data_IF_186214594853
#
_entry.id   IF_186214594853
#
_cell.length_a   1.000
_cell.length_b   1.000
_cell.length_c   1.000
_cell.angle_alpha   90.00
_cell.angle_beta   90.00
_cell.angle_gamma   90.00
#
_symmetry.space_group_name_H-M   'P 1'
#
loop_
_entity.id
_entity.type
_entity.pdbx_description
1 polymer ?
#
# COMPACT_ATOMS: atom_id res chain seq x y z
N UNK A 1 10.25 -14.18 -62.64
CA UNK A 1 9.41 -13.67 -62.46
C UNK A 1 9.23 -12.70 -61.56
N UNK A 2 9.38 -11.54 -61.72
CA UNK A 2 9.70 -10.70 -60.57
C UNK A 2 8.98 -9.96 -59.82
N UNK A 3 8.78 -10.40 -59.07
CA UNK A 3 7.66 -9.97 -57.65
C UNK A 3 8.43 -8.37 -57.13
N UNK A 4 7.62 -7.06 -57.62
CA UNK A 4 7.81 -6.02 -56.73
C UNK A 4 6.36 -6.17 -55.27
N UNK A 5 7.89 -5.95 -54.35
CA UNK A 5 7.21 -5.85 -52.76
C UNK A 5 6.95 -3.69 -52.55
N UNK A 6 6.38 -3.23 -53.23
CA UNK A 6 5.89 -1.85 -52.41
C UNK A 6 5.94 -1.95 -50.81
N UNK A 7 7.05 -1.56 -50.45
CA UNK A 7 6.96 -1.22 -48.82
C UNK A 7 6.34 0.45 -48.72
N UNK A 8 5.23 0.66 -48.05
CA UNK A 8 4.86 1.77 -47.83
C UNK A 8 5.14 2.13 -46.30
N UNK A 9 5.92 3.26 -46.30
CA UNK A 9 6.20 3.93 -45.61
C UNK A 9 5.52 4.40 -44.97
N UNK A 10 4.58 4.22 -43.61
CA UNK A 10 3.71 5.12 -42.68
C UNK A 10 4.85 5.82 -42.32
N UNK A 11 5.35 7.28 -42.59
CA UNK A 11 5.61 7.95 -41.84
C UNK A 11 4.10 8.77 -40.91
N UNK A 12 4.11 8.04 -39.91
CA UNK A 12 3.09 8.49 -38.89
C UNK A 12 3.60 9.54 -38.21
N UNK A 13 3.32 11.00 -38.52
CA UNK A 13 4.06 12.04 -38.05
C UNK A 13 2.60 11.89 -36.47
N UNK A 14 3.45 11.36 -35.57
CA UNK A 14 2.50 11.94 -33.80
C UNK A 14 3.08 12.69 -33.24
N UNK A 15 2.04 13.54 -34.09
CA UNK A 15 1.94 14.87 -33.67
C UNK A 15 1.71 14.88 -31.73
N UNK A 16 2.67 15.61 -31.10
CA UNK A 16 2.24 15.73 -29.54
C UNK A 16 1.51 16.50 -30.06
N UNK A 17 0.20 16.11 -29.29
CA UNK A 17 -1.20 16.78 -29.02
C UNK A 17 -1.68 15.82 -27.74
N UNK A 18 -1.91 16.77 -26.26
CA UNK A 18 -2.55 16.87 -25.37
C UNK A 18 -1.29 16.51 -24.54
N UNK A 19 -0.61 17.22 -23.92
CA UNK A 19 0.04 17.46 -22.30
C UNK A 19 -1.10 17.74 -21.68
N UNK A 20 -2.18 17.22 -21.23
CA UNK A 20 -3.04 17.87 -20.11
C UNK A 20 -3.10 17.25 -19.01
N UNK A 21 -2.62 18.76 -18.28
CA UNK A 21 -2.45 18.54 -16.76
C UNK A 21 -1.81 17.19 -15.74
N UNK A 22 -0.73 16.86 -16.04
CA UNK A 22 0.13 15.89 -15.11
C UNK A 22 0.74 16.82 -14.10
N UNK A 23 0.11 17.35 -12.87
CA UNK A 23 1.32 17.55 -11.74
C UNK A 23 2.55 17.48 -11.88
N UNK A 24 3.05 18.33 -11.24
CA UNK A 24 5.09 17.90 -10.95
C UNK A 24 5.09 17.08 -9.74
N UNK A 25 6.15 16.40 -10.10
CA UNK A 25 6.54 15.68 -8.83
C UNK A 25 8.17 15.55 -8.34
N UNK A 26 8.33 14.87 -7.35
CA UNK A 26 9.24 14.80 -6.69
C UNK A 26 10.46 14.15 -8.24
N UNK A 27 11.37 15.16 -8.24
CA UNK A 27 12.40 14.61 -8.66
C UNK A 27 13.84 14.20 -8.58
N UNK A 28 14.30 14.82 -7.94
CA UNK A 28 15.97 14.50 -6.84
C UNK A 28 15.86 15.16 -5.94
N UNK A 29 16.56 14.28 -4.99
CA UNK A 29 17.00 14.73 -3.60
C UNK A 29 18.04 15.57 -3.94
N UNK A 30 17.99 16.87 -2.69
CA UNK A 30 19.07 17.54 -2.49
C UNK A 30 19.70 17.15 -0.79
N UNK A 31 19.06 17.27 -0.45
CA UNK A 31 19.76 17.17 0.69
C UNK A 31 18.28 16.34 2.19
N UNK A 32 18.59 15.73 3.42
CA UNK A 32 17.74 15.40 4.21
C UNK A 32 17.99 13.92 4.40
N UNK A 33 17.71 13.01 5.70
CA UNK A 33 17.69 11.96 6.01
C UNK A 33 16.83 11.18 5.22
N UNK A 34 17.20 9.82 4.43
CA UNK A 34 16.89 8.95 3.70
C UNK A 34 16.19 7.85 4.76
N UNK A 35 14.90 7.50 4.27
CA UNK A 35 14.20 6.64 5.13
C UNK A 35 13.55 5.51 3.84
N UNK A 36 13.78 4.13 4.46
CA UNK A 36 12.54 2.86 3.78
C UNK A 36 11.22 2.98 4.30
N UNK A 37 10.44 3.12 4.18
CA UNK A 37 8.85 3.06 5.05
C UNK A 37 7.78 2.69 3.79
N UNK A 38 6.59 2.65 4.78
CA UNK A 38 5.87 2.50 4.00
C UNK A 38 5.03 3.68 3.23
N UNK A 39 4.52 3.25 2.47
CA UNK A 39 3.38 3.99 1.30
C UNK A 39 1.99 3.63 0.68
N UNK A 40 1.24 4.28 0.27
CA UNK A 40 -0.09 4.06 -0.66
C UNK A 40 0.28 3.64 -1.45
N UNK A 41 1.69 3.74 -2.58
CA UNK A 41 1.96 2.71 -3.56
C UNK A 41 3.18 1.58 -3.39
N UNK A 42 2.99 1.08 -2.27
CA UNK A 42 3.87 0.27 -1.49
C UNK A 42 5.27 0.06 -1.85
N UNK A 43 5.52 -1.10 -2.58
CA UNK A 43 7.42 -1.53 -3.76
C UNK A 43 7.64 -0.05 -4.25
N UNK A 44 6.31 0.16 -5.54
CA UNK A 44 6.87 1.38 -6.22
C UNK A 44 7.16 2.41 -5.63
N UNK A 45 6.78 3.09 -4.11
CA UNK A 45 6.92 4.62 -3.81
C UNK A 45 7.03 4.27 -1.76
N UNK A 46 8.49 3.25 -1.71
CA UNK A 46 9.16 2.69 -0.52
C UNK A 46 10.38 3.92 -0.08
N UNK A 47 10.91 4.79 -0.98
CA UNK A 47 11.88 5.41 0.19
C UNK A 47 11.41 7.10 0.24
N UNK A 48 11.77 7.89 1.24
CA UNK A 48 11.26 9.22 1.57
C UNK A 48 12.35 9.60 2.16
N UNK A 49 12.38 11.34 2.23
CA UNK A 49 13.18 12.09 3.07
C UNK A 49 12.41 12.38 4.27
N UNK A 50 13.15 12.34 5.31
CA UNK A 50 12.23 12.09 6.60
C UNK A 50 12.76 13.56 7.47
N UNK A 51 11.82 14.37 7.62
CA UNK A 51 11.58 15.80 8.69
C UNK A 51 11.00 15.15 9.83
N UNK A 52 11.36 16.29 11.14
CA UNK A 52 10.95 15.77 12.65
C UNK A 52 10.98 17.40 13.14
N UNK A 53 9.99 17.28 13.82
CA UNK A 53 9.58 18.38 14.73
C UNK A 53 10.66 19.13 15.63
N UNK A 54 11.75 19.26 15.28
CA UNK A 54 12.84 19.63 16.32
C UNK A 54 13.84 20.88 15.90
N UNK A 55 13.41 21.68 14.56
CA UNK A 55 14.09 22.90 14.05
C UNK A 55 15.00 22.20 12.80
N UNK A 56 16.06 21.09 13.48
CA UNK A 56 17.44 21.07 12.73
C UNK A 56 16.86 20.00 11.38
N UNK A 57 16.19 19.49 11.40
CA UNK A 57 16.24 17.88 10.12
C UNK A 57 15.39 18.46 9.36
N UNK A 58 15.73 19.21 8.59
CA UNK A 58 15.26 20.39 6.98
C UNK A 58 15.41 18.78 5.98
N UNK A 59 14.67 18.94 5.06
CA UNK A 59 14.28 17.68 3.75
C UNK A 59 14.18 19.02 2.75
N UNK A 60 14.85 18.63 1.71
CA UNK A 60 15.16 19.37 0.50
C UNK A 60 15.05 18.75 -0.96
N UNK A 61 14.25 18.82 -1.96
CA UNK A 61 14.22 18.17 -3.48
C UNK A 61 14.10 19.16 -4.15
N UNK A 62 14.64 18.56 -5.02
CA UNK A 62 14.12 19.09 -7.14
C UNK A 62 12.47 18.82 -7.25
N UNK A 63 11.64 19.47 -7.49
CA UNK A 63 10.81 19.18 -8.18
C UNK A 63 10.98 19.18 -9.82
N UNK A 64 10.21 18.27 -10.29
CA UNK A 64 9.79 18.43 -12.05
C UNK A 64 9.43 19.41 -12.31
N UNK A 65 9.43 20.06 -13.32
CA UNK A 65 9.10 21.26 -14.52
C UNK A 65 7.35 20.62 -14.59
N UNK A 66 6.63 21.49 -14.19
CA UNK A 66 5.32 21.50 -14.07
C UNK A 66 4.84 21.97 -15.54
N UNK A 67 3.64 21.22 -16.02
CA UNK A 67 2.91 21.89 -16.91
C UNK A 67 2.19 23.02 -16.15
N UNK A 68 2.43 24.48 -17.32
CA UNK A 68 1.89 25.79 -16.99
C UNK A 68 0.16 25.70 -17.36
N UNK A 69 -0.59 26.28 -16.65
CA UNK A 69 -2.16 26.25 -17.17
C UNK A 69 -2.96 27.52 -16.53
N UNK A 70 -3.69 28.62 -17.35
CA UNK A 70 -3.86 29.60 -16.84
C UNK A 70 -2.98 30.48 -15.93
N UNK A 71 -1.65 30.28 -16.23
CA UNK A 71 -0.97 31.12 -15.52
C UNK A 71 -0.28 29.93 -14.08
N UNK A 72 -0.89 29.14 -13.95
CA UNK A 72 -1.10 28.25 -12.62
C UNK A 72 -0.17 27.33 -12.84
N UNK A 73 0.83 27.11 -11.71
CA UNK A 73 1.62 25.62 -11.73
C UNK A 73 1.53 24.85 -10.79
N UNK A 74 0.84 23.56 -11.21
CA UNK A 74 0.74 22.44 -10.20
C UNK A 74 1.75 21.56 -9.93
N UNK A 75 1.93 21.10 -8.43
CA UNK A 75 2.59 20.04 -7.86
C UNK A 75 1.64 19.14 -6.80
N UNK A 76 2.61 18.13 -6.65
CA UNK A 76 2.01 17.21 -6.26
C UNK A 76 2.61 15.85 -5.64
N UNK A 77 2.88 16.08 -4.67
CA UNK A 77 4.16 15.44 -3.62
C UNK A 77 3.19 13.94 -2.67
N UNK A 78 3.76 12.82 -2.93
CA UNK A 78 3.46 11.49 -2.02
C UNK A 78 3.78 12.06 -0.67
N UNK A 79 3.04 12.62 0.80
CA UNK A 79 3.78 12.57 1.68
C UNK A 79 2.83 11.62 3.08
N UNK A 80 3.82 11.39 4.09
CA UNK A 80 3.30 10.86 5.28
C UNK A 80 3.72 11.43 6.24
N UNK A 81 2.68 11.99 7.81
CA UNK A 81 3.02 12.06 8.63
C UNK A 81 2.41 11.19 9.62
N UNK A 82 3.02 11.78 11.09
CA UNK A 82 2.87 11.02 12.28
C UNK A 82 1.13 11.99 12.38
N UNK A 83 0.20 11.25 12.95
CA UNK A 83 -0.81 11.54 13.14
C UNK A 83 -1.70 10.94 14.07
N UNK A 84 -1.92 9.64 14.16
CA UNK A 84 -2.06 8.94 15.18
C UNK A 84 -1.49 8.72 15.96
N UNK A 85 0.29 8.55 15.89
CA UNK A 85 1.82 8.04 16.35
C UNK A 85 1.63 9.81 17.08
N UNK A 86 1.22 10.87 17.02
CA UNK A 86 1.62 12.35 17.29
C UNK A 86 1.10 12.91 18.53
N UNK A 87 2.09 13.31 19.15
CA UNK A 87 1.40 14.14 20.90
C UNK A 87 0.65 15.44 20.99
N UNK A 88 0.65 15.55 19.50
CA UNK A 88 -0.28 16.99 19.65
C UNK A 88 -0.13 17.32 17.37
N UNK A 89 -1.00 18.54 17.76
CA UNK A 89 -0.29 19.45 16.95
C UNK A 89 0.77 19.99 16.25
N UNK A 90 1.16 19.71 14.73
CA UNK A 90 2.45 20.01 14.64
C UNK A 90 2.33 20.87 13.42
N UNK A 91 3.63 21.69 13.00
CA UNK A 91 3.89 22.53 12.28
C UNK A 91 5.11 22.80 11.37
N UNK A 92 5.05 22.43 9.74
CA UNK A 92 5.88 22.39 9.31
C UNK A 92 6.27 23.41 7.88
N UNK A 93 7.10 24.21 8.16
CA UNK A 93 7.50 25.34 7.39
C UNK A 93 7.96 24.62 6.33
N UNK A 94 6.70 25.14 4.92
CA UNK A 94 7.44 24.84 3.19
C UNK A 94 8.28 25.99 2.86
N UNK A 95 9.24 25.80 2.38
CA UNK A 95 9.85 27.05 1.39
C UNK A 95 9.64 26.56 0.01
N UNK A 96 10.00 27.59 -0.89
CA UNK A 96 10.13 27.56 -2.14
C UNK A 96 11.48 28.63 -2.44
N UNK A 97 12.30 28.01 -3.30
CA UNK A 97 13.69 28.38 -3.74
C UNK A 97 14.45 29.77 -2.40
N UNK A 98 14.08 29.00 -1.05
CA UNK A 98 14.55 30.17 0.14
C UNK A 98 13.28 30.66 0.72
N UNK A 99 12.19 31.13 -0.02
CA UNK A 99 10.96 31.66 0.41
C UNK A 99 10.22 31.14 1.25
N UNK A 100 9.43 31.78 2.34
CA UNK A 100 8.52 30.91 3.38
C UNK A 100 7.23 30.98 2.25
N UNK A 101 6.92 29.70 1.79
CA UNK A 101 6.05 29.73 1.06
C UNK A 101 4.11 29.54 1.73
N UNK A 102 4.25 28.49 2.92
CA UNK A 102 2.88 28.29 3.93
C UNK A 102 3.78 27.54 5.03
N UNK A 103 2.78 27.21 5.91
CA UNK A 103 3.28 26.42 6.74
C UNK A 103 2.15 25.33 7.00
N UNK A 104 2.59 24.52 6.79
CA UNK A 104 1.57 23.14 6.57
C UNK A 104 1.36 22.73 8.22
N UNK A 105 0.30 22.66 8.58
CA UNK A 105 -0.63 22.28 10.23
C UNK A 105 -1.03 20.86 9.75
N UNK A 106 -0.44 19.60 10.52
CA UNK A 106 -0.87 18.80 11.17
C UNK A 106 -1.40 18.52 12.11
N UNK A 107 -3.29 18.13 12.12
CA UNK A 107 -3.68 18.09 13.48
C UNK A 107 -4.21 16.78 13.98
N UNK A 108 -4.63 16.70 15.10
CA UNK A 108 -3.97 15.22 16.02
C UNK A 108 -5.28 15.02 15.82
N UNK A 109 -6.40 15.71 15.76
CA UNK A 109 -8.26 15.42 15.65
C UNK A 109 -8.30 15.06 14.24
N UNK A 110 -7.58 14.71 13.16
CA UNK A 110 -7.75 14.27 11.83
C UNK A 110 -7.58 12.67 11.98
N UNK A 111 -7.60 12.40 12.75
CA UNK A 111 -7.29 10.89 12.98
C UNK A 111 -8.78 10.56 13.18
N UNK A 112 -9.38 11.16 13.94
CA UNK A 112 -11.03 10.88 14.35
C UNK A 112 -11.77 10.73 12.79
N UNK A 113 -11.15 11.69 11.74
CA UNK A 113 -11.92 11.91 10.66
C UNK A 113 -12.33 10.29 9.62
N UNK A 114 -13.72 10.00 9.31
CA UNK A 114 -13.80 8.65 8.98
C UNK A 114 -13.31 8.66 7.47
N UNK A 115 -12.96 7.70 6.57
CA UNK A 115 -12.74 7.85 5.14
C UNK A 115 -14.23 7.47 4.86
N UNK A 116 -14.88 8.73 4.33
CA UNK A 116 -15.78 8.12 3.55
C UNK A 116 -15.47 8.08 2.00
N UNK A 117 -15.21 7.21 1.33
CA UNK A 117 -14.87 7.45 -0.39
C UNK A 117 -14.86 7.98 -0.65
N UNK A 118 -13.55 7.83 -1.68
CA UNK A 118 -12.90 9.43 -2.41
C UNK A 118 -12.60 10.53 -1.62
N UNK A 119 -11.15 10.43 -1.14
CA UNK A 119 -10.40 11.60 -0.72
C UNK A 119 -10.73 12.60 0.18
N UNK A 120 -10.57 12.80 1.11
CA UNK A 120 -10.60 13.74 1.87
C UNK A 120 -9.66 15.02 1.80
N UNK A 121 -10.21 16.19 1.90
CA UNK A 121 -9.45 17.19 1.53
C UNK A 121 -9.23 18.23 2.75
N UNK A 122 -7.96 18.50 3.07
CA UNK A 122 -7.51 18.45 4.30
C UNK A 122 -6.49 20.20 4.12
N UNK A 123 -6.87 20.74 4.91
CA UNK A 123 -6.20 22.15 4.90
C UNK A 123 -6.19 22.79 3.55
N UNK A 124 -7.69 23.14 3.27
CA UNK A 124 -7.96 24.13 1.79
C UNK A 124 -7.55 25.46 2.18
N UNK A 125 -5.96 25.64 1.66
CA UNK A 125 -5.81 27.03 1.62
C UNK A 125 -5.77 27.66 0.02
N UNK A 126 -5.61 28.96 -0.25
CA UNK A 126 -6.04 29.15 -1.58
C UNK A 126 -4.69 28.49 -2.65
N UNK A 127 -3.79 28.35 -1.87
CA UNK A 127 -2.31 27.72 -2.87
C UNK A 127 -2.00 26.05 -2.46
N UNK A 128 -2.59 25.68 -1.39
CA UNK A 128 -2.58 23.83 -1.45
C UNK A 128 -3.76 23.21 -0.72
N UNK A 129 -3.25 21.70 -0.86
CA UNK A 129 -4.38 21.20 -0.29
C UNK A 129 -3.81 19.72 -0.28
N UNK A 130 -4.27 18.82 1.23
CA UNK A 130 -3.88 17.61 1.21
C UNK A 130 -4.95 16.52 1.19
N UNK A 131 -4.79 15.43 0.06
CA UNK A 131 -5.81 14.38 -0.15
C UNK A 131 -5.00 13.57 0.57
N UNK A 132 -6.15 12.74 1.49
CA UNK A 132 -5.70 11.63 2.28
C UNK A 132 -6.38 9.97 1.02
N UNK A 133 -5.23 9.21 1.20
CA UNK A 133 -5.33 8.40 0.66
C UNK A 133 -5.52 7.02 1.56
N UNK A 134 -4.94 6.98 2.46
CA UNK A 134 -4.57 5.66 3.33
C UNK A 134 -4.04 6.28 4.79
N UNK A 135 -4.38 5.59 5.98
CA UNK A 135 -4.14 5.39 7.07
C UNK A 135 -3.53 4.34 7.16
N UNK A 136 -2.38 4.14 8.05
CA UNK A 136 -1.67 3.04 8.30
C UNK A 136 -1.91 2.41 9.69
N UNK A 137 -1.61 1.06 10.30
CA UNK A 137 -2.26 0.58 11.12
C UNK A 137 -1.75 1.49 12.38
N UNK A 138 -1.00 2.64 12.50
CA UNK A 138 -0.73 3.01 13.67
C UNK A 138 -1.82 4.35 13.43
N UNK A 139 -2.71 4.86 12.51
CA UNK A 139 -3.70 5.49 12.33
C UNK A 139 -2.63 7.26 11.77
N UNK A 140 -1.52 6.87 11.46
CA UNK A 140 -0.55 7.92 10.61
C UNK A 140 -1.35 8.39 9.17
N UNK A 141 -1.32 9.51 8.70
CA UNK A 141 -2.04 9.85 7.68
C UNK A 141 -0.88 9.43 6.29
N UNK A 142 -1.26 8.72 5.00
CA UNK A 142 -0.48 9.19 3.97
C UNK A 142 -1.48 9.45 2.58
N UNK A 143 -0.92 10.17 1.67
CA UNK A 143 -1.57 11.73 0.79
C UNK A 143 -0.66 12.17 0.04
N UNK A 144 -1.59 12.71 -1.05
CA UNK A 144 -1.14 13.87 -1.95
C UNK A 144 -1.28 15.43 -0.88
N UNK A 145 0.52 16.04 -1.25
CA UNK A 145 -0.14 17.56 -0.76
C UNK A 145 0.11 17.67 -2.31
N UNK A 146 -0.87 18.89 -2.34
CA UNK A 146 -1.03 19.33 -3.86
C UNK A 146 -0.90 20.82 -3.83
N UNK A 147 -0.17 21.34 -4.51
CA UNK A 147 0.47 23.30 -4.70
C UNK A 147 -0.15 23.52 -6.13
N UNK A 148 -0.83 24.85 -5.97
CA UNK A 148 -1.00 25.30 -7.20
C UNK A 148 -0.53 26.91 -7.24
N UNK A 149 0.44 27.05 -7.96
CA UNK A 149 1.10 28.59 -7.80
C UNK A 149 1.27 29.24 -8.69
N UNK A 150 0.85 30.62 -8.83
CA UNK A 150 0.41 31.52 -10.35
C UNK A 150 1.84 32.28 -10.56
N UNK A 151 2.26 32.56 -9.86
CA UNK A 151 3.55 33.40 -10.13
C UNK A 151 5.27 32.72 -10.03
N UNK A 152 5.48 31.40 -10.36
CA UNK A 152 6.51 30.40 -9.89
C UNK A 152 7.68 30.56 -11.32
N UNK A 153 8.79 31.18 -11.47
CA UNK A 153 9.64 31.27 -12.18
C UNK A 153 10.15 29.76 -13.32
N UNK A 154 10.61 30.14 -14.66
CA UNK A 154 10.46 28.92 -15.39
C UNK A 154 11.78 28.57 -14.72
N UNK A 155 12.67 28.61 -13.29
CA UNK A 155 13.66 27.92 -13.30
C UNK A 155 13.02 26.43 -12.20
N UNK A 156 14.22 25.38 -12.32
CA UNK A 156 13.36 24.42 -11.33
C UNK A 156 13.13 25.01 -10.32
N UNK A 157 12.33 24.21 -9.49
CA UNK A 157 11.71 24.41 -8.07
C UNK A 157 12.43 23.59 -6.84
N UNK A 158 13.14 23.74 -5.73
CA UNK A 158 13.41 23.87 -4.76
C UNK A 158 12.57 23.71 -3.84
N UNK A 159 12.18 22.68 -3.33
CA UNK A 159 11.45 22.78 -2.08
C UNK A 159 12.20 22.23 -0.69
N UNK A 160 11.45 22.94 0.43
CA UNK A 160 12.72 22.49 1.51
C UNK A 160 11.21 22.65 2.26
N UNK A 161 11.31 21.42 3.53
CA UNK A 161 10.25 21.71 4.20
C UNK A 161 11.35 21.33 5.69
N UNK A 162 11.04 21.91 6.65
CA UNK A 162 11.52 21.56 8.28
C UNK A 162 10.21 21.99 9.66
N UNK A 163 10.18 20.70 10.14
CA UNK A 163 9.44 20.40 11.29
C UNK A 163 9.72 21.77 11.73
N UNK A 164 9.26 22.70 12.82
CA UNK A 164 9.41 23.65 13.65
C UNK A 164 9.77 22.82 15.26
N UNK A 165 10.77 23.72 15.73
CA UNK A 165 10.95 22.99 17.22
C UNK A 165 10.14 23.35 18.15
N UNK A 166 9.61 21.81 18.25
CA UNK A 166 8.87 21.54 19.71
C UNK A 166 9.42 20.34 20.74
N UNK A 167 10.91 20.18 20.15
CA UNK A 167 11.42 19.28 20.68
C UNK A 167 11.04 17.47 20.80
N UNK A 168 10.27 17.61 19.75
CA UNK A 168 9.17 16.09 19.24
C UNK A 168 9.75 15.48 18.06
N UNK A 169 9.46 14.11 18.49
CA UNK A 169 10.00 13.13 17.28
C UNK A 169 8.74 12.67 16.02
N UNK A 170 7.70 13.70 16.26
CA UNK A 170 6.33 13.38 15.54
C UNK A 170 7.49 14.04 13.83
N UNK A 171 6.81 13.52 13.12
CA UNK A 171 7.41 13.63 11.86
C UNK A 171 6.82 13.88 10.50
N UNK A 172 6.82 14.43 9.39
CA UNK A 172 6.64 14.18 8.06
C UNK A 172 7.64 13.58 7.32
N UNK A 173 7.13 12.82 5.91
CA UNK A 173 7.87 12.13 5.26
C UNK A 173 7.41 13.01 3.50
N UNK A 174 8.44 12.60 2.73
CA UNK A 174 8.21 13.39 1.44
C UNK A 174 8.64 12.03 0.66
N UNK A 175 8.00 11.47 -0.09
CA UNK A 175 8.22 9.93 -0.73
C UNK A 175 8.94 10.56 -2.20
N UNK A 176 10.14 9.75 -2.08
CA UNK A 176 11.28 9.96 -3.23
C UNK A 176 10.03 9.52 -4.34
N UNK A 177 8.96 9.97 -5.29
CA UNK A 177 8.02 9.55 -6.13
C UNK A 177 7.61 10.08 -7.57
N UNK A 178 7.82 9.97 -8.40
CA UNK A 178 7.46 10.08 -9.25
C UNK A 178 5.71 9.79 -10.36
N UNK A 179 5.02 10.36 -10.46
CA UNK A 179 3.89 9.85 -10.98
C UNK A 179 3.95 9.26 -12.34
N UNK A 180 4.24 8.03 -12.79
CA UNK A 180 4.15 6.96 -13.33
C UNK A 180 3.17 5.60 -13.37
N UNK A 181 3.01 5.00 -14.20
CA UNK A 181 2.77 3.46 -14.52
C UNK A 181 3.69 2.78 -14.12
N UNK A 182 3.53 1.63 -13.16
CA UNK A 182 4.60 1.21 -12.23
C UNK A 182 3.77 -0.05 -12.02
N UNK A 183 4.84 -1.48 -12.22
CA UNK A 183 4.02 -2.88 -12.44
C UNK A 183 5.07 -3.87 -11.91
N UNK A 184 4.06 -5.04 -10.89
CA UNK A 184 4.94 -6.20 -10.80
C UNK A 184 3.83 -7.22 -10.98
N UNK A 185 4.18 -8.15 -11.89
CA UNK A 185 3.25 -9.47 -12.35
C UNK A 185 4.02 -10.72 -11.68
N UNK A 186 2.98 -11.57 -11.42
CA UNK A 186 3.43 -12.92 -10.56
C UNK A 186 2.77 -13.78 -10.99
N UNK A 187 3.00 -15.04 -11.78
CA UNK A 187 2.08 -16.29 -11.56
C UNK A 187 2.01 -16.45 -10.34
N UNK A 188 1.25 -17.40 -9.42
CA UNK A 188 0.61 -18.01 -8.36
C UNK A 188 0.44 -19.26 -8.57
N UNK A 189 1.62 -20.09 -7.34
CA UNK A 189 1.24 -20.82 -7.11
C UNK A 189 0.00 -22.23 -6.48
N UNK A 190 -0.87 -21.43 -6.21
CA UNK A 190 -2.09 -21.04 -5.97
C UNK A 190 -2.62 -21.55 -6.94
N UNK A 191 -3.97 -22.65 -6.67
CA UNK A 191 -4.60 -22.99 -7.82
C UNK A 191 -5.99 -22.60 -7.17
N UNK A 192 -7.10 -22.00 -7.70
CA UNK A 192 -8.39 -21.29 -7.32
C UNK A 192 -8.83 -22.10 -7.68
N UNK A 193 -9.77 -22.51 -6.94
CA UNK A 193 -11.11 -23.74 -6.73
C UNK A 193 -12.26 -23.70 -7.70
N UNK A 194 -12.53 -22.86 -8.23
CA UNK A 194 -13.65 -22.28 -8.94
C UNK A 194 -13.02 -22.61 -10.26
N UNK A 195 -12.01 -22.13 -10.84
CA UNK A 195 -12.02 -22.08 -12.26
C UNK A 195 -10.69 -23.27 -12.39
N UNK A 196 -10.18 -23.82 -11.39
CA UNK A 196 -9.04 -24.66 -11.50
C UNK A 196 -7.89 -24.11 -11.97
N UNK A 197 -7.76 -23.22 -12.18
CA UNK A 197 -6.53 -22.43 -12.92
C UNK A 197 -5.60 -21.41 -11.92
N UNK A 198 -4.92 -21.30 -12.11
CA UNK A 198 -3.09 -20.68 -11.46
C UNK A 198 -3.97 -18.78 -11.51
N UNK A 199 -3.83 -18.24 -10.95
CA UNK A 199 -3.83 -16.37 -11.38
C UNK A 199 -2.04 -16.06 -11.76
N UNK A 200 -2.67 -15.03 -12.43
CA UNK A 200 -1.68 -13.74 -12.76
C UNK A 200 -2.41 -12.57 -11.58
N UNK A 201 -1.01 -12.74 -10.78
CA UNK A 201 -1.52 -11.63 -10.09
C UNK A 201 -0.38 -10.06 -10.53
N UNK A 202 -1.38 -9.27 -10.52
CA UNK A 202 -0.74 -8.24 -10.98
C UNK A 202 -1.07 -6.80 -9.58
N UNK A 203 0.24 -6.13 -8.88
CA UNK A 203 0.15 -4.93 -8.20
C UNK A 203 0.62 -3.89 -9.27
N UNK A 204 0.11 -2.39 -9.44
CA UNK A 204 0.45 -1.68 -9.96
C UNK A 204 0.03 -0.29 -9.81
N UNK A 205 0.55 0.60 -9.95
CA UNK A 205 -0.13 2.31 -9.58
C UNK A 205 -0.12 2.96 -11.16
N UNK A 206 -1.59 3.06 -11.11
CA UNK A 206 -2.14 3.74 -12.66
C UNK A 206 -2.12 5.26 -12.14
N UNK A 207 -1.67 5.93 -13.33
CA UNK A 207 -1.61 7.74 -13.51
C UNK A 207 -3.16 8.12 -13.66
N UNK A 208 -3.07 9.22 -12.91
CA UNK A 208 -4.17 9.97 -13.09
C UNK A 208 -5.05 9.78 -14.42
N UNK A 209 -4.13 9.73 -15.58
CA UNK A 209 -4.42 10.19 -17.16
C UNK A 209 -5.17 8.84 -17.31
N UNK A 210 -4.66 7.79 -16.79
CA UNK A 210 -5.30 6.56 -17.65
C UNK A 210 -6.52 5.99 -16.81
N UNK A 211 -7.42 5.66 -17.78
CA UNK A 211 -8.96 5.19 -17.51
C UNK A 211 -8.95 3.57 -17.84
N UNK A 212 -7.84 2.93 -18.38
CA UNK A 212 -8.65 1.93 -18.61
C UNK A 212 -7.03 0.88 -18.82
N UNK A 213 -6.84 -0.21 -18.84
CA UNK A 213 -5.38 -1.31 -18.85
C UNK A 213 -6.75 -2.36 -20.24
N UNK A 214 -5.64 -2.97 -20.52
CA UNK A 214 -5.72 -4.62 -21.32
C UNK A 214 -4.31 -4.74 -21.01
N UNK A 215 -4.81 -6.61 -21.31
CA UNK A 215 -3.74 -7.57 -20.48
C UNK A 215 -3.52 -8.63 -21.61
N UNK A 216 -2.64 -8.83 -22.13
CA UNK A 216 -2.85 -10.14 -23.56
C UNK A 216 -1.61 -10.83 -23.38
N UNK A 217 -1.73 -12.14 -23.11
CA UNK A 217 -0.58 -13.01 -23.36
C UNK A 217 -1.33 -14.68 -24.03
N UNK A 218 -0.50 -15.40 -24.25
CA UNK A 218 -0.97 -16.50 -24.68
C UNK A 218 -2.16 -17.30 -23.87
N UNK A 219 -2.17 -17.01 -22.92
CA UNK A 219 -3.37 -17.73 -22.12
C UNK A 219 -4.42 -16.58 -21.53
N UNK A 220 -4.36 -15.07 -21.63
CA UNK A 220 -4.92 -14.51 -20.99
C UNK A 220 -5.53 -13.41 -22.28
N UNK A 221 -6.63 -12.78 -22.29
CA UNK A 221 -7.14 -11.68 -22.80
C UNK A 221 -7.66 -10.77 -21.90
N UNK A 222 -7.97 -9.72 -21.57
CA UNK A 222 -8.17 -9.05 -19.73
C UNK A 222 -8.59 -7.70 -20.31
N UNK A 223 -9.65 -6.98 -20.31
CA UNK A 223 -9.86 -5.51 -20.12
C UNK A 223 -10.36 -5.15 -18.99
N UNK A 224 -10.04 -3.91 -18.56
CA UNK A 224 -11.17 -3.17 -17.59
C UNK A 224 -10.75 -1.51 -17.37
N UNK A 225 -11.86 -1.06 -16.85
CA UNK A 225 -11.66 0.17 -16.68
C UNK A 225 -10.66 0.17 -15.20
N UNK A 226 -10.43 1.52 -15.01
CA UNK A 226 -9.29 1.76 -13.93
C UNK A 226 -9.63 3.01 -13.24
N UNK A 227 -9.27 3.28 -11.75
CA UNK A 227 -9.08 4.68 -11.50
C UNK A 227 -7.61 4.70 -10.94
N UNK A 228 -7.07 6.05 -10.76
CA UNK A 228 -5.79 6.17 -10.25
C UNK A 228 -5.40 5.78 -9.05
N UNK A 229 -4.26 5.07 -8.79
CA UNK A 229 -3.51 5.12 -7.55
C UNK A 229 -2.85 3.80 -7.60
N UNK A 230 -2.82 2.85 -6.60
CA UNK A 230 -2.68 1.59 -6.16
C UNK A 230 -3.77 0.49 -6.37
N UNK A 231 -3.66 -0.39 -7.99
CA UNK A 231 -4.53 -1.45 -7.58
C UNK A 231 -4.12 -2.56 -7.86
N UNK A 232 -4.60 -3.78 -7.55
CA UNK A 232 -4.30 -5.14 -7.30
C UNK A 232 -5.30 -5.85 -8.30
N UNK A 233 -5.23 -7.19 -8.97
CA UNK A 233 -5.42 -7.91 -9.62
C UNK A 233 -5.14 -9.16 -9.44
N UNK A 234 -6.05 -10.36 -9.44
CA UNK A 234 -5.97 -11.55 -9.73
C UNK A 234 -6.88 -11.54 -10.38
N UNK A 235 -6.09 -12.33 -11.70
CA UNK A 235 -6.84 -13.06 -12.66
C UNK A 235 -6.66 -14.50 -12.74
N UNK A 236 -7.40 -15.19 -12.75
CA UNK A 236 -7.32 -16.61 -13.77
C UNK A 236 -7.09 -16.94 -15.05
N UNK A 237 -5.59 -17.10 -15.04
CA UNK A 237 -4.69 -16.98 -16.35
C UNK A 237 -4.65 -18.49 -17.12
N UNK A 238 -3.47 -19.35 -15.73
CA UNK A 238 -2.70 -20.76 -16.11
C UNK A 238 -3.13 -21.72 -15.83
N UNK A 239 -3.27 -22.72 -16.80
CA UNK A 239 -3.58 -23.93 -16.39
C UNK A 239 -2.84 -24.74 -15.36
N UNK A 240 -3.51 -25.71 -13.99
CA UNK A 240 -2.55 -25.95 -13.04
C UNK A 240 -1.12 -27.02 -13.61
N UNK A 241 -1.62 -27.66 -14.81
CA UNK A 241 0.15 -28.31 -15.21
C UNK A 241 1.08 -27.14 -15.90
N UNK A 242 0.73 -26.33 -16.14
CA UNK A 242 1.44 -25.26 -16.94
C UNK A 242 2.47 -24.86 -16.03
N UNK A 243 3.85 -25.05 -16.94
CA UNK A 243 5.00 -24.16 -16.33
C UNK A 243 5.89 -23.86 -17.29
N UNK A 244 6.91 -22.90 -17.10
CA UNK A 244 7.46 -22.02 -17.90
C UNK A 244 7.37 -20.82 -18.59
N UNK A 245 7.26 -20.25 -19.80
CA UNK A 245 7.56 -18.44 -19.32
C UNK A 245 6.18 -18.41 -20.49
N UNK A 246 5.73 -17.02 -19.98
CA UNK A 246 4.53 -16.16 -21.01
C UNK A 246 4.85 -14.79 -20.74
N UNK A 247 4.74 -14.16 -22.06
CA UNK A 247 4.87 -12.86 -22.37
C UNK A 247 3.60 -11.59 -22.16
N UNK A 248 3.71 -11.31 -21.37
CA UNK A 248 2.44 -10.61 -20.73
C UNK A 248 2.80 -9.36 -21.94
N UNK A 249 1.85 -8.48 -22.64
CA UNK A 249 2.04 -7.67 -22.67
C UNK A 249 0.89 -6.41 -22.10
N UNK A 250 0.78 -5.41 -21.79
CA UNK A 250 0.06 -4.26 -20.86
C UNK A 250 -0.22 -3.16 -21.81
N UNK A 251 -1.28 -2.77 -22.01
CA UNK A 251 -1.58 -1.59 -23.21
C UNK A 251 -2.17 -0.89 -22.24
N UNK A 252 -1.63 0.53 -21.66
CA UNK A 252 -2.42 1.81 -20.85
C UNK A 252 -3.57 2.64 -22.15
N UNK A 253 -4.59 2.70 -21.78
CA UNK A 253 -5.56 3.41 -22.39
C UNK A 253 -6.07 5.03 -22.02
N UNK A 254 -6.08 6.17 -22.64
CA UNK A 254 -6.94 7.30 -22.41
C UNK A 254 -7.65 7.59 -23.56
N UNK A 255 -8.98 7.78 -23.08
CA UNK A 255 -9.77 8.30 -23.62
C UNK A 255 -9.80 7.09 -24.88
N UNK A 256 -9.89 5.83 -24.90
CA UNK A 256 -9.87 4.93 -25.79
C UNK A 256 -8.94 4.72 -26.98
N UNK A 257 -7.43 5.56 -26.56
CA UNK A 257 -6.35 5.64 -27.52
C UNK A 257 -5.02 4.96 -26.25
N UNK A 258 -4.83 4.41 -27.13
CA UNK A 258 -3.39 3.16 -26.40
C UNK A 258 -2.35 4.68 -26.12
N UNK A 259 -2.24 4.96 -24.80
CA UNK A 259 -1.27 5.96 -23.93
C UNK A 259 -0.36 5.38 -24.02
N UNK A 260 0.08 4.05 -23.78
CA UNK A 260 1.51 3.10 -23.27
C UNK A 260 1.26 1.51 -23.29
N UNK A 261 2.59 1.46 -23.71
CA UNK A 261 2.46 -0.23 -23.98
C UNK A 261 3.90 -0.84 -23.46
N UNK A 262 3.20 -1.62 -22.40
CA UNK A 262 4.62 -2.32 -21.70
C UNK A 262 4.78 -4.02 -21.61
N UNK A 263 6.03 -4.78 -21.64
CA UNK A 263 5.78 -5.84 -21.45
C UNK A 263 6.49 -6.92 -20.44
N UNK A 264 5.78 -8.12 -19.87
CA UNK A 264 6.88 -8.52 -18.93
C UNK A 264 6.87 -9.99 -19.14
N UNK A 265 7.92 -10.62 -18.50
CA UNK A 265 8.24 -12.08 -18.68
C UNK A 265 7.91 -12.68 -17.41
N UNK A 266 6.39 -13.12 -17.08
CA UNK A 266 6.28 -13.86 -16.30
C UNK A 266 6.70 -15.54 -16.20
N UNK A 267 7.56 -15.43 -15.44
CA UNK A 267 8.25 -16.91 -14.91
C UNK A 267 6.85 -17.85 -14.06
N UNK A 268 6.49 -19.37 -14.85
CA UNK A 268 5.11 -19.75 -14.52
C UNK A 268 6.17 -21.32 -13.57
N UNK A 269 6.00 -21.12 -12.26
CA UNK A 269 6.86 -22.29 -11.92
C UNK A 269 6.19 -23.64 -11.53
N UNK A 270 6.40 -25.14 -11.62
CA UNK A 270 5.93 -26.04 -11.31
C UNK A 270 5.24 -26.10 -10.01
N UNK A 271 3.14 -26.38 -9.92
CA UNK A 271 2.35 -26.41 -8.71
C UNK A 271 3.22 -27.76 -7.73
N UNK A 272 3.39 -27.48 -6.31
CA UNK A 272 3.41 -28.49 -5.36
C UNK A 272 2.11 -28.66 -4.74
N UNK A 273 1.94 -30.34 -4.32
CA UNK A 273 0.63 -29.97 -3.33
C UNK A 273 1.57 -30.33 -1.94
N UNK A 274 1.22 -29.27 -0.89
CA UNK A 274 1.71 -28.93 0.00
C UNK A 274 0.57 -29.49 0.92
N UNK A 275 1.07 -30.41 2.03
CA UNK A 275 0.31 -31.15 2.69
C UNK A 275 0.51 -29.87 4.41
N UNK A 276 -0.47 -29.19 4.77
CA UNK A 276 -0.76 -28.30 6.19
C UNK A 276 -1.27 -29.31 7.40
N UNK A 277 -0.27 -29.61 8.52
CA UNK A 277 -0.92 -29.54 9.59
C UNK A 277 -0.78 -28.65 10.45
N UNK A 278 -2.77 -28.22 10.67
CA UNK A 278 -3.46 -27.13 11.39
C UNK A 278 -2.67 -27.47 13.02
N UNK A 279 -2.10 -27.14 14.24
CA UNK A 279 -2.23 -27.14 15.23
C UNK A 279 -2.67 -26.39 16.06
N UNK A 280 -3.98 -26.49 16.81
CA UNK A 280 -4.31 -25.16 17.39
C UNK A 280 -3.60 -25.01 18.59
N UNK A 281 -3.38 -24.03 19.24
CA UNK A 281 -3.18 -23.48 20.45
C UNK A 281 -3.31 -22.55 21.55
N UNK A 282 -3.00 -21.52 22.39
CA UNK A 282 -2.80 -20.30 22.89
C UNK A 282 -1.74 -20.54 23.29
N UNK A 283 -0.75 -19.65 22.92
CA UNK A 283 0.48 -18.29 23.85
C UNK A 283 0.35 -18.06 25.07
N UNK A 284 1.15 -18.85 26.19
CA UNK A 284 0.99 -18.54 27.46
C UNK A 284 2.11 -17.20 27.72
N UNK A 285 2.26 -15.89 27.68
CA UNK A 285 3.19 -15.22 28.60
C UNK A 285 2.60 -14.37 29.75
N UNK A 286 3.56 -14.93 30.72
CA UNK A 286 3.00 -14.50 31.77
C UNK A 286 3.86 -13.20 32.34
N UNK A 287 3.39 -12.16 32.54
CA UNK A 287 3.79 -10.93 33.25
C UNK A 287 4.22 -10.08 32.30
N UNK A 288 3.65 -10.00 30.51
CA UNK A 288 4.39 -9.29 29.62
C UNK A 288 3.17 -8.27 29.60
N UNK A 289 2.02 -8.05 29.30
CA UNK A 289 0.51 -7.50 29.05
C UNK A 289 -0.36 -7.36 30.36
N UNK A 290 -0.16 -8.44 30.55
CA UNK A 290 -1.16 -9.03 32.50
C UNK A 290 -0.60 -9.64 33.37
N UNK A 291 -1.35 -9.38 34.43
CA UNK A 291 -0.72 -10.10 35.59
C UNK A 291 -0.87 -11.52 35.74
N UNK A 292 -0.13 -11.91 36.74
CA UNK A 292 -0.19 -13.47 36.61
C UNK A 292 -1.39 -14.24 36.76
N UNK A 293 -2.12 -13.34 37.34
CA UNK A 293 -3.08 -14.01 38.21
C UNK A 293 -4.59 -13.65 37.58
N UNK A 294 -3.74 -12.81 36.56
CA UNK A 294 -5.57 -12.70 35.12
C UNK A 294 -4.87 -13.81 33.92
N UNK A 295 -3.70 -13.88 33.98
CA UNK A 295 -2.98 -14.81 32.78
C UNK A 295 -4.08 -16.27 32.95
N UNK A 296 -4.04 -16.10 34.60
CA UNK A 296 -4.69 -18.11 34.71
C UNK A 296 -5.83 -17.86 34.07
N UNK A 297 -6.88 -17.15 34.86
CA UNK A 297 -8.02 -16.65 34.28
C UNK A 297 -8.33 -17.10 33.18
N UNK A 298 -7.67 -16.16 32.13
CA UNK A 298 -7.71 -16.23 30.77
C UNK A 298 -7.49 -17.57 30.27
N UNK A 299 -6.64 -18.81 30.70
CA UNK A 299 -6.05 -19.81 30.59
C UNK A 299 -6.88 -20.98 30.91
N UNK A 300 -7.19 -20.59 31.95
CA UNK A 300 -8.47 -21.49 32.27
C UNK A 300 -9.83 -21.45 31.07
N UNK A 301 -9.81 -20.15 31.06
CA UNK A 301 -11.45 -19.44 29.80
C UNK A 301 -10.84 -20.57 28.97
N UNK A 302 -9.72 -20.09 27.99
CA UNK A 302 -8.96 -20.80 26.51
C UNK A 302 -9.60 -22.18 27.12
N UNK A 303 -8.97 -22.87 27.94
CA UNK A 303 -9.22 -24.48 28.21
C UNK A 303 -11.02 -25.07 27.98
N UNK A 304 -11.48 -24.19 28.95
CA UNK A 304 -13.24 -23.96 28.84
C UNK A 304 -13.90 -24.03 27.03
N UNK A 305 -13.32 -22.98 26.81
CA UNK A 305 -13.30 -23.12 25.34
C UNK A 305 -13.06 -24.09 24.02
N UNK A 306 -11.90 -24.39 24.62
CA UNK A 306 -11.55 -25.46 23.42
C UNK A 306 -12.33 -26.91 24.02
N UNK A 307 -12.57 -27.04 25.45
CA UNK A 307 -13.55 -28.57 25.57
C UNK A 307 -14.86 -27.99 24.84
N UNK A 308 -15.51 -26.95 24.90
CA UNK A 308 -16.93 -26.77 24.44
C UNK A 308 -16.68 -26.91 22.94
N UNK A 309 -15.32 -26.27 22.24
CA UNK A 309 -15.30 -26.86 20.71
C UNK A 309 -15.12 -28.15 20.09
N UNK A 310 -14.38 -28.96 21.01
CA UNK A 310 -14.06 -30.20 21.13
C UNK A 310 -15.11 -30.89 21.11
N UNK A 311 -16.60 -30.35 22.20
CA UNK A 311 -17.50 -31.84 22.33
C UNK A 311 -18.60 -31.27 21.15
N UNK A 312 -18.76 -29.74 20.55
CA UNK A 312 -19.34 -29.48 19.97
C UNK A 312 -18.44 -30.41 18.60
N UNK A 313 -17.20 -30.40 18.42
CA UNK A 313 -17.11 -30.98 17.01
C UNK A 313 -17.21 -32.13 16.46
N UNK A 314 -17.67 -33.20 18.21
CA UNK A 314 -17.79 -34.40 17.89
C UNK A 314 -18.67 -34.61 16.51
N UNK A 315 -19.52 -34.05 15.85
CA UNK A 315 -20.65 -34.25 14.92
C UNK A 315 -19.63 -34.25 13.71
N UNK A 316 -18.66 -33.09 13.52
CA UNK A 316 -17.91 -33.20 12.02
C UNK A 316 -16.85 -34.53 11.38
N UNK A 317 -16.47 -34.49 10.59
CA UNK A 317 -15.48 -35.48 9.74
C UNK A 317 -14.15 -35.27 10.27
N UNK A 318 -14.15 -34.45 10.95
CA UNK A 318 -12.47 -33.86 11.49
C UNK A 318 -12.76 -33.59 13.07
N UNK A 319 -11.90 -34.41 13.89
CA UNK A 319 -11.97 -33.87 15.48
C UNK A 319 -11.13 -33.01 16.12
N UNK A 320 -11.87 -32.73 16.44
CA UNK A 320 -10.75 -31.10 17.09
C UNK A 320 -9.92 -31.11 18.15
N UNK A 321 -8.68 -30.86 18.06
CA UNK A 321 -7.84 -30.99 18.92
C UNK A 321 -6.88 -29.70 19.14
N UNK A 322 -6.98 -29.75 20.40
CA UNK A 322 -6.69 -28.45 21.14
C UNK A 322 -5.06 -28.91 22.11
N UNK A 323 -3.90 -28.46 21.78
CA UNK A 323 -2.93 -28.49 22.04
C UNK A 323 -2.50 -27.40 23.75
N UNK A 324 -2.30 -27.93 24.60
CA UNK A 324 -1.87 -27.13 25.60
C UNK A 324 0.05 -26.58 25.70
N UNK A 325 0.17 -25.56 25.75
CA UNK A 325 1.51 -25.08 25.82
C UNK A 325 2.46 -25.13 27.07
N UNK A 326 1.67 -25.17 28.22
CA UNK A 326 2.06 -25.12 28.95
C UNK A 326 0.88 -25.99 30.39
N UNK A 327 1.70 -26.45 31.06
CA UNK A 327 1.48 -27.37 32.47
C UNK A 327 0.57 -26.27 33.84
N UNK A 328 1.45 -25.24 33.47
CA UNK A 328 0.84 -24.50 34.36
C UNK A 328 -0.78 -23.86 34.58
N UNK A 329 -0.77 -23.55 33.27
CA UNK A 329 -2.00 -23.33 32.46
C UNK A 329 -3.06 -24.40 33.07
N UNK A 330 -2.86 -25.32 32.81
CA UNK A 330 -3.51 -26.81 33.36
C UNK A 330 -3.66 -27.12 34.93
N UNK A 331 -2.60 -27.01 35.59
CA UNK A 331 -2.48 -26.93 37.29
C UNK A 331 -3.85 -25.88 37.68
N UNK A 332 -3.51 -24.26 37.28
CA UNK A 332 -4.27 -23.27 37.03
C UNK A 332 -6.09 -23.83 37.07
N UNK A 333 -6.26 -24.60 36.25
CA UNK A 333 -7.38 -25.00 35.20
C UNK A 333 -8.24 -26.19 36.31
N UNK A 334 -7.36 -27.03 36.82
CA UNK A 334 -7.88 -28.15 37.78
C UNK A 334 -8.00 -27.54 38.97
N UNK A 335 -7.49 -26.64 40.02
CA UNK A 335 -8.04 -26.06 40.95
C UNK A 335 -9.04 -25.39 40.96
N UNK A 336 -9.86 -25.00 40.01
CA UNK A 336 -11.02 -24.30 39.72
C UNK A 336 -11.61 -25.25 39.26
N UNK A 337 -11.72 -26.37 38.35
CA UNK A 337 -12.75 -27.20 37.63
C UNK A 337 -13.64 -27.78 38.71
N UNK A 338 -14.48 -28.06 38.15
CA UNK A 338 -15.28 -28.95 38.50
C UNK A 338 -15.04 -30.10 38.05
N UNK A 339 -15.41 -31.58 38.58
CA UNK A 339 -15.35 -32.98 38.87
C UNK A 339 -16.01 -33.32 36.83
N UNK A 340 -17.10 -32.68 36.20
CA UNK A 340 -17.28 -32.94 35.40
C UNK A 340 -16.26 -32.52 34.15
N UNK A 341 -15.26 -30.99 34.57
CA UNK A 341 -14.75 -30.40 33.86
C UNK A 341 -13.55 -31.28 33.79
N UNK A 342 -12.73 -31.52 34.83
CA UNK A 342 -11.83 -32.29 35.08
C UNK A 342 -11.68 -33.59 34.54
N UNK A 343 -13.25 -34.77 34.20
CA UNK A 343 -13.76 -35.36 33.22
C UNK A 343 -13.36 -35.05 31.93
N UNK A 344 -14.08 -33.93 31.83
CA UNK A 344 -13.82 -33.88 30.33
C UNK A 344 -12.77 -33.48 29.80
N UNK A 345 -11.95 -32.56 30.04
CA UNK A 345 -10.61 -32.50 30.08
C UNK A 345 -9.26 -33.51 30.07
N UNK A 346 -9.39 -34.68 30.38
CA UNK A 346 -9.06 -36.06 30.19
C UNK A 346 -9.27 -36.85 29.12
N UNK A 347 -10.59 -36.43 28.84
CA UNK A 347 -11.09 -37.48 27.87
C UNK A 347 -11.08 -36.79 26.45
N UNK A 348 -11.14 -35.34 26.20
CA UNK A 348 -10.52 -34.29 25.42
C UNK A 348 -9.37 -34.91 24.15
#
# INVERSE_FOLDING_TARGET
MFRFYSLLLFFGLTGQFLAQFSPSGFQAKISGEDITYFSPFRAFANQALLTRCNGVSAIEWEAGVPVVHDGIKSYRFLIGFSNGTSGGDRLFDVYLNDSLLFTFETKKSWVQQALTQHACNFAPSAHYRFTLLEKDINQDMFGYLELDLPNVGTQKNRFKIVGRDVQSRDWLMVFNYQEKFDFAATASNLVLRASQMRPLNLECVIPAVIDSLVLESSFLKYGTHVGSGYRTFSIATYPKAFFGQDTLRLDLFKNGKIAETKFAVIEVHPTKNLEFHIIHHSHNDIGYSHLQTEVAKIQTENIRSALRWIEKGKAGAQKPIWHIESLWAVENFLKVASAAEEAAFVNA
#
